data_IF_259558435034
#
_entry.id   IF_259558435034
#
_cell.length_a   1.000
_cell.length_b   1.000
_cell.length_c   1.000
_cell.angle_alpha   90.00
_cell.angle_beta   90.00
_cell.angle_gamma   90.00
#
_symmetry.space_group_name_H-M   'P 1'
#
loop_
_entity.id
_entity.type
_entity.pdbx_description
1 polymer ?
#
# COMPACT_ATOMS: atom_id res chain seq x y z
N UNK A 1 7.36 -9.81 -8.60
CA UNK A 1 8.01 -10.37 -7.18
C UNK A 1 6.66 -10.48 -6.58
N UNK A 2 6.39 -10.81 -5.62
CA UNK A 2 4.99 -10.76 -4.56
C UNK A 2 5.67 -10.23 -3.10
N UNK A 3 4.79 -9.35 -2.89
CA UNK A 3 4.87 -8.11 -2.05
C UNK A 3 4.10 -8.16 -0.87
N UNK A 4 3.83 -8.75 0.29
CA UNK A 4 2.54 -8.11 1.18
C UNK A 4 2.94 -6.45 1.39
N UNK A 5 1.72 -5.94 1.63
CA UNK A 5 1.88 -4.28 1.62
C UNK A 5 1.22 -4.38 3.07
N UNK A 6 1.86 -3.62 4.27
CA UNK A 6 1.00 -3.80 5.42
C UNK A 6 0.81 -2.62 5.31
N UNK A 7 -1.04 -2.81 6.26
CA UNK A 7 -1.21 -1.51 6.77
C UNK A 7 -1.33 -0.28 6.59
N UNK A 8 -0.14 0.23 7.31
CA UNK A 8 0.40 1.52 7.36
C UNK A 8 0.95 2.15 6.05
N UNK A 9 1.03 1.13 5.11
CA UNK A 9 1.83 1.54 3.78
C UNK A 9 0.75 1.80 3.17
N UNK A 10 -0.38 1.34 3.24
CA UNK A 10 -2.02 1.55 2.22
C UNK A 10 -2.10 3.06 3.34
N UNK A 11 -2.31 3.23 4.34
CA UNK A 11 -2.81 4.53 5.32
C UNK A 11 -1.73 5.84 5.05
N UNK A 12 -0.47 5.45 4.50
CA UNK A 12 0.70 6.19 3.64
C UNK A 12 -0.07 7.00 2.69
N UNK A 13 -0.66 6.06 1.46
CA UNK A 13 -0.93 6.74 0.02
C UNK A 13 -2.60 7.36 0.89
N UNK A 14 -3.48 6.56 1.40
CA UNK A 14 -4.56 7.42 1.39
C UNK A 14 -4.80 8.55 1.56
N UNK A 15 -3.94 8.73 3.18
CA UNK A 15 -4.17 9.57 3.77
C UNK A 15 -3.42 10.95 3.61
N UNK A 16 -2.08 10.39 2.52
CA UNK A 16 -1.18 11.24 2.24
C UNK A 16 -0.48 11.59 3.54
N UNK A 17 0.35 11.06 3.97
CA UNK A 17 1.33 11.24 5.42
C UNK A 17 2.28 11.63 4.80
N UNK A 18 3.11 12.62 5.30
CA UNK A 18 4.03 13.63 5.38
C UNK A 18 5.37 12.67 4.97
N UNK A 19 6.35 12.55 4.82
CA UNK A 19 7.67 11.86 4.49
C UNK A 19 7.36 10.40 3.73
N UNK A 20 5.80 9.61 3.97
CA UNK A 20 6.08 8.48 3.50
C UNK A 20 4.85 8.06 2.07
N UNK A 21 4.00 9.25 1.68
CA UNK A 21 3.11 9.52 0.55
C UNK A 21 4.09 9.22 -1.00
N UNK A 22 4.76 10.14 -0.50
CA UNK A 22 5.77 9.77 -2.36
C UNK A 22 6.29 8.35 -2.20
N UNK A 23 6.74 7.14 -1.20
CA UNK A 23 7.53 6.06 -0.98
C UNK A 23 6.38 4.64 -1.35
N UNK A 24 5.05 5.60 -0.55
CA UNK A 24 3.53 4.41 -0.75
C UNK A 24 3.44 4.64 -1.89
N UNK A 25 3.25 6.05 -3.05
CA UNK A 25 2.75 5.96 -4.48
C UNK A 25 4.07 5.38 -5.43
N UNK A 26 4.94 5.52 -5.45
CA UNK A 26 5.72 4.83 -5.84
C UNK A 26 5.58 3.31 -5.91
N UNK A 27 5.14 2.57 -4.88
CA UNK A 27 4.62 1.43 -4.73
C UNK A 27 3.63 0.98 -5.48
N UNK A 28 2.75 1.97 -5.97
CA UNK A 28 1.18 1.30 -6.13
C UNK A 28 1.98 1.62 -7.79
N UNK A 29 2.48 3.01 -7.92
CA UNK A 29 3.12 2.73 -9.86
C UNK A 29 3.25 1.78 -10.50
N UNK A 30 4.31 1.02 -9.25
CA UNK A 30 5.42 -0.08 -9.59
C UNK A 30 4.45 -1.77 -9.77
N UNK A 31 3.66 -1.46 -9.15
CA UNK A 31 2.11 -2.85 -8.96
C UNK A 31 1.39 -2.11 -10.22
N UNK A 32 0.91 -1.06 -10.66
CA UNK A 32 0.02 -0.58 -11.96
C UNK A 32 0.95 -0.75 -12.93
N UNK A 33 2.11 -0.63 -12.76
CA UNK A 33 3.19 -0.92 -14.21
C UNK A 33 3.31 -2.69 -14.39
N UNK A 34 2.28 -3.39 -13.26
CA UNK A 34 3.07 -4.63 -13.65
C UNK A 34 4.10 -5.52 -13.24
N UNK A 35 5.11 -4.70 -12.83
CA UNK A 35 6.34 -4.80 -12.41
C UNK A 35 6.22 -5.83 -10.93
N UNK A 36 5.66 -5.51 -9.63
CA UNK A 36 5.66 -5.91 -8.24
C UNK A 36 3.70 -6.66 -8.06
N UNK A 37 3.72 -7.70 -7.96
CA UNK A 37 2.43 -8.13 -7.23
C UNK A 37 2.19 -8.17 -6.12
N UNK A 38 1.23 -6.86 -5.48
CA UNK A 38 0.98 -6.52 -4.42
C UNK A 38 -0.34 -7.23 -3.59
N UNK A 39 0.03 -7.51 -2.20
CA UNK A 39 -1.03 -8.27 -1.34
C UNK A 39 -1.23 -8.06 -0.02
N UNK A 40 -2.51 -8.26 0.15
CA UNK A 40 -2.91 -7.44 1.45
C UNK A 40 -3.67 -8.36 2.60
N UNK A 41 -3.24 -8.05 4.17
CA UNK A 41 -4.13 -9.15 4.72
C UNK A 41 -5.26 -8.99 4.65
N UNK A 42 -6.41 -10.21 5.00
CA UNK A 42 -7.75 -9.52 5.18
C UNK A 42 -8.11 -8.83 6.76
N UNK A 43 -7.40 -9.21 7.26
CA UNK A 43 -7.64 -8.27 7.93
C UNK A 43 -7.29 -6.57 7.90
N UNK A 44 -6.61 -6.19 7.21
CA UNK A 44 -5.86 -5.32 6.31
C UNK A 44 -7.35 -4.08 6.45
N UNK A 45 -8.09 -4.69 5.53
CA UNK A 45 -9.43 -4.35 5.14
C UNK A 45 -10.33 -3.97 6.81
N UNK A 46 -10.50 -5.12 7.31
CA UNK A 46 -11.02 -4.64 8.61
C UNK A 46 -10.12 -3.76 9.23
N UNK A 47 -9.06 -3.21 9.42
CA UNK A 47 -8.48 -2.34 10.03
C UNK A 47 -8.44 -0.83 9.76
N UNK A 48 -9.19 -0.53 8.14
CA UNK A 48 -9.15 0.38 7.30
C UNK A 48 -10.31 0.77 7.35
N UNK A 49 -11.66 0.09 7.54
CA UNK A 49 -12.78 0.19 7.84
C UNK A 49 -13.74 0.73 8.57
N UNK A 50 -12.93 0.25 9.78
CA UNK A 50 -13.45 0.54 11.16
C UNK A 50 -13.45 1.75 11.94
#
# INVERSE_FOLDING_TARGET
MRVLIDTNVILDFLQERELFVENAARLFERIDAGEIQGFIASTTITNISG
#
